data_IF_295029748281
#
_entry.id   IF_295029748281
#
_cell.length_a   1.000
_cell.length_b   1.000
_cell.length_c   1.000
_cell.angle_alpha   90.00
_cell.angle_beta   90.00
_cell.angle_gamma   90.00
#
_symmetry.space_group_name_H-M   'P 1'
#
loop_
_entity.id
_entity.type
_entity.pdbx_description
1 polymer ?
#
# COMPACT_ATOMS: atom_id res chain seq x y z
N UNK A 1 -5.64 29.14 9.10
CA UNK A 1 -4.42 28.77 8.37
C UNK A 1 -3.89 26.90 9.28
N UNK A 2 -4.16 26.13 8.98
CA UNK A 2 -3.41 25.31 9.52
C UNK A 2 -2.03 24.97 9.10
N UNK A 3 -1.46 24.83 10.46
CA UNK A 3 -0.08 24.54 10.35
C UNK A 3 0.64 23.23 9.35
N UNK A 4 1.60 23.45 8.70
CA UNK A 4 1.91 22.47 7.92
C UNK A 4 2.05 21.03 8.21
N UNK A 5 1.64 20.19 7.24
CA UNK A 5 1.77 18.97 7.89
C UNK A 5 3.34 18.37 7.74
N UNK A 6 3.69 17.40 8.88
CA UNK A 6 4.86 16.87 9.25
C UNK A 6 5.47 15.83 7.80
N UNK A 7 4.64 15.20 6.69
CA UNK A 7 5.02 14.66 5.80
C UNK A 7 4.10 14.88 4.53
N UNK A 8 4.62 14.78 3.42
CA UNK A 8 3.38 14.22 2.27
C UNK A 8 2.72 13.38 2.00
N UNK A 9 3.50 12.22 2.20
CA UNK A 9 2.78 10.93 2.26
C UNK A 9 3.45 10.19 3.29
N UNK A 10 2.37 9.29 3.46
CA UNK A 10 2.95 8.02 4.44
C UNK A 10 2.27 6.63 3.98
N UNK A 11 2.66 5.72 4.48
CA UNK A 11 2.05 4.72 4.61
C UNK A 11 1.41 3.67 6.53
N UNK A 12 0.21 3.33 5.81
CA UNK A 12 -0.53 2.75 7.46
C UNK A 12 -0.55 1.45 6.80
N UNK A 13 0.05 0.24 7.50
CA UNK A 13 -0.15 -0.97 6.77
C UNK A 13 0.00 -2.18 8.21
N UNK A 14 -0.83 -3.20 8.40
CA UNK A 14 -1.09 -4.11 9.44
C UNK A 14 -0.06 -5.47 9.05
N UNK A 15 0.66 -5.84 9.81
CA UNK A 15 2.14 -6.66 9.40
C UNK A 15 2.05 -8.13 10.50
N UNK A 16 2.46 -8.98 10.24
CA UNK A 16 1.58 -10.51 10.72
C UNK A 16 2.96 -11.44 10.22
N UNK A 17 4.03 -11.76 10.60
CA UNK A 17 4.63 -12.86 9.54
C UNK A 17 5.21 -12.66 8.26
N UNK A 18 5.46 -11.06 8.18
CA UNK A 18 5.90 -10.87 6.90
C UNK A 18 7.48 -10.12 7.37
N UNK A 19 8.13 -10.23 8.29
CA UNK A 19 9.39 -9.57 8.69
C UNK A 19 10.49 -9.78 7.86
N UNK A 20 10.36 -11.27 6.83
CA UNK A 20 11.21 -11.24 6.07
C UNK A 20 11.22 -10.79 4.25
N UNK A 21 9.87 -9.63 4.60
CA UNK A 21 10.19 -8.50 3.24
C UNK A 21 9.99 -7.58 3.56
N UNK A 22 9.93 -7.25 4.82
CA UNK A 22 9.43 -5.79 5.21
C UNK A 22 10.30 -4.80 5.09
N UNK A 23 11.96 -5.58 4.91
CA UNK A 23 12.85 -4.44 4.67
C UNK A 23 13.06 -3.84 3.20
N UNK A 24 13.07 -4.93 2.33
CA UNK A 24 12.53 -4.40 0.97
C UNK A 24 11.49 -3.46 0.45
N UNK A 25 10.22 -4.09 1.63
CA UNK A 25 9.09 -3.37 0.99
C UNK A 25 8.99 -1.38 1.83
N UNK A 26 9.88 -1.53 3.27
CA UNK A 26 10.09 -0.16 3.59
C UNK A 26 10.76 0.26 2.36
N UNK A 27 12.45 0.14 2.11
CA UNK A 27 13.39 1.00 1.40
C UNK A 27 12.54 0.98 0.14
N UNK A 28 11.75 0.34 -0.56
CA UNK A 28 11.29 0.84 -1.48
C UNK A 28 10.83 1.45 -2.12
N UNK A 29 9.35 1.57 -0.82
CA UNK A 29 8.67 2.90 -0.84
C UNK A 29 9.01 4.44 -0.26
N UNK A 30 10.23 4.02 0.23
CA UNK A 30 11.23 5.34 0.97
C UNK A 30 11.92 5.73 -0.39
N UNK A 31 12.23 5.15 -1.56
CA UNK A 31 13.04 5.51 -2.65
C UNK A 31 11.86 6.11 -3.78
N UNK A 32 10.23 5.77 -3.21
CA UNK A 32 8.93 6.21 -3.72
C UNK A 32 8.71 6.75 -3.28
N UNK A 33 9.51 7.97 -2.15
CA UNK A 33 8.47 9.32 -1.72
C UNK A 33 7.85 8.90 -0.16
N UNK A 34 7.98 7.89 0.16
CA UNK A 34 7.12 7.81 1.43
C UNK A 34 7.94 8.21 2.67
N UNK A 35 7.45 8.65 3.19
CA UNK A 35 7.82 10.06 4.42
C UNK A 35 8.40 8.90 5.67
N UNK A 36 6.87 8.24 6.01
CA UNK A 36 7.05 7.43 7.19
C UNK A 36 6.04 6.47 6.93
N UNK A 37 5.91 5.14 7.50
CA UNK A 37 5.39 4.03 7.84
C UNK A 37 4.51 4.37 9.44
N UNK A 38 3.32 3.48 9.35
CA UNK A 38 2.63 3.38 10.61
C UNK A 38 2.32 1.75 10.58
N UNK A 39 3.05 1.25 11.31
CA UNK A 39 3.12 -0.09 11.17
C UNK A 39 2.29 -1.15 12.75
N UNK A 40 0.98 -1.94 12.15
CA UNK A 40 0.74 -2.16 13.26
C UNK A 40 0.67 -3.73 13.12
N UNK A 41 1.63 -4.34 14.50
CA UNK A 41 2.04 -5.77 14.51
C UNK A 41 1.02 -6.26 15.28
N UNK A 42 0.27 -7.33 14.48
CA UNK A 42 -0.65 -8.16 14.69
C UNK A 42 -0.51 -9.35 15.15
N UNK A 43 0.81 -9.44 15.77
CA UNK A 43 1.42 -10.56 16.85
C UNK A 43 1.89 -11.84 16.04
N UNK A 44 2.90 -11.14 15.31
CA UNK A 44 3.69 -12.02 14.97
C UNK A 44 4.87 -12.62 15.09
N UNK A 45 5.71 -14.29 15.17
CA UNK A 45 6.84 -14.88 15.45
C UNK A 45 8.27 -15.04 14.81
N UNK A 46 8.21 -14.62 13.52
CA UNK A 46 9.21 -14.36 12.71
C UNK A 46 10.03 -13.27 12.77
N UNK A 47 10.33 -11.91 14.23
CA UNK A 47 11.18 -11.67 14.41
C UNK A 47 11.18 -10.18 13.64
N UNK A 48 9.92 -9.79 13.47
CA UNK A 48 9.28 -8.41 12.53
C UNK A 48 9.90 -7.11 13.81
N UNK A 49 9.76 -7.59 14.91
CA UNK A 49 10.38 -6.43 15.50
C UNK A 49 11.87 -6.22 15.34
N UNK A 50 12.58 -7.08 15.79
CA UNK A 50 14.09 -7.02 15.18
C UNK A 50 14.50 -6.46 14.05
N UNK A 51 13.64 -7.12 12.77
CA UNK A 51 14.13 -5.88 11.43
C UNK A 51 13.71 -4.60 11.42
N UNK A 52 12.42 -4.32 12.56
CA UNK A 52 12.31 -2.89 12.39
C UNK A 52 12.82 -2.13 13.26
N UNK A 53 13.97 -2.60 13.63
CA UNK A 53 14.47 -2.01 14.71
C UNK A 53 15.49 -0.42 14.45
N UNK A 54 16.40 -0.72 12.93
CA UNK A 54 16.77 0.58 12.62
C UNK A 54 15.99 1.48 12.16
N UNK A 55 14.89 0.95 11.67
CA UNK A 55 13.94 1.95 10.77
C UNK A 55 13.20 2.78 12.37
N UNK A 56 13.11 2.22 13.53
CA UNK A 56 12.06 2.67 14.50
C UNK A 56 13.26 4.01 15.26
N UNK A 57 14.65 3.21 15.11
CA UNK A 57 15.61 4.12 15.52
C UNK A 57 16.26 5.61 14.76
N UNK A 58 15.67 5.41 13.61
CA UNK A 58 15.99 5.93 12.26
C UNK A 58 14.76 7.49 12.77
N UNK A 59 13.46 7.01 13.25
CA UNK A 59 12.45 7.80 12.74
C UNK A 59 11.40 7.55 12.12
N UNK A 60 11.38 6.36 10.73
CA UNK A 60 10.98 6.06 9.86
C UNK A 60 9.67 5.34 9.63
N UNK A 61 9.60 4.34 11.20
CA UNK A 61 8.50 4.04 11.22
C UNK A 61 8.43 4.81 12.50
N UNK A 62 6.97 4.43 12.65
CA UNK A 62 5.92 3.90 14.57
C UNK A 62 5.73 2.70 14.12
N UNK A 63 6.03 1.46 14.91
CA UNK A 63 5.27 0.27 15.20
C UNK A 63 4.41 0.38 16.80
N UNK A 64 2.99 0.16 16.49
CA UNK A 64 2.35 -0.33 17.51
C UNK A 64 1.52 -1.90 17.65
N UNK A 65 1.94 -2.53 19.03
CA UNK A 65 1.06 -3.74 18.93
C UNK A 65 0.10 -3.24 19.24
N UNK A 66 -0.80 -4.64 18.24
CA UNK A 66 -2.41 -4.58 17.39
C UNK A 66 -2.84 -5.87 17.53
N UNK A 67 -3.08 -6.27 18.64
CA UNK A 67 -3.66 -8.38 18.76
C UNK A 67 -4.93 -8.48 18.40
N UNK A 68 -5.78 -7.15 17.87
CA UNK A 68 -6.98 -7.63 17.38
C UNK A 68 -7.45 -8.35 15.97
N UNK A 69 -8.34 -9.31 16.10
CA UNK A 69 -8.82 -10.17 15.03
C UNK A 69 -10.15 -10.18 14.76
N UNK A 70 -10.88 -9.74 13.28
CA UNK A 70 -9.56 -9.10 12.09
C UNK A 70 -9.15 -7.78 12.65
N UNK A 71 -7.79 -7.82 12.64
CA UNK A 71 -7.71 -6.35 12.91
C UNK A 71 -6.88 -5.01 12.11
N UNK A 72 -7.50 -5.59 10.58
CA UNK A 72 -7.16 -4.54 9.42
C UNK A 72 -8.06 -3.18 9.27
N UNK A 73 -8.94 -2.96 9.58
CA UNK A 73 -10.09 -1.99 9.54
C UNK A 73 -9.47 -0.81 10.43
N UNK A 74 -9.77 -2.05 12.20
CA UNK A 74 -9.78 -0.53 12.65
C UNK A 74 -8.09 -0.07 13.07
N UNK A 75 -6.95 -1.01 12.49
CA UNK A 75 -5.50 -0.41 12.70
C UNK A 75 -5.63 0.32 11.65
N UNK A 76 -6.21 0.45 10.64
CA UNK A 76 -6.52 2.08 9.73
C UNK A 76 -7.07 2.99 9.82
N UNK A 77 -8.46 2.32 10.23
CA UNK A 77 -9.45 3.69 11.48
C UNK A 77 -8.25 4.19 12.63
N UNK A 78 -7.85 3.74 13.24
CA UNK A 78 -6.44 4.07 14.41
C UNK A 78 -5.94 5.23 13.69
N UNK A 79 -5.04 4.84 12.78
CA UNK A 79 -3.85 5.25 11.66
C UNK A 79 -4.80 6.88 11.44
N UNK A 80 -5.73 6.70 10.70
CA UNK A 80 -6.48 8.02 9.90
C UNK A 80 -6.56 9.21 11.20
N UNK A 81 -6.98 8.26 12.31
CA UNK A 81 -7.62 9.26 13.81
C UNK A 81 -6.74 9.93 14.40
N UNK A 82 -5.61 8.63 14.70
CA UNK A 82 -4.40 9.60 15.50
C UNK A 82 -3.35 9.97 14.79
N UNK A 83 -3.25 9.37 13.43
CA UNK A 83 -1.51 10.43 12.29
C UNK A 83 -1.96 10.99 11.53
N UNK A 84 -3.45 10.96 11.16
CA UNK A 84 -3.88 11.38 9.74
C UNK A 84 -3.77 12.94 9.76
N UNK A 85 -3.42 13.96 11.07
CA UNK A 85 -3.23 15.04 10.80
C UNK A 85 -1.42 15.10 10.87
N UNK A 86 -0.42 14.14 10.29
CA UNK A 86 0.62 14.51 9.93
C UNK A 86 0.93 14.28 8.99
N UNK A 87 0.63 13.75 7.89
CA UNK A 87 0.20 13.69 6.78
C UNK A 87 -0.61 14.39 5.85
N UNK A 88 -0.33 15.17 4.82
CA UNK A 88 -1.45 15.43 3.45
C UNK A 88 -2.21 14.03 2.92
N UNK A 89 -1.05 13.03 2.86
CA UNK A 89 -1.55 11.54 1.65
C UNK A 89 -1.21 10.32 3.18
N UNK A 90 -2.04 9.53 2.47
CA UNK A 90 -2.19 8.46 3.44
C UNK A 90 -2.34 7.45 2.77
N UNK A 91 -0.73 6.22 2.52
CA UNK A 91 -1.65 4.59 1.74
C UNK A 91 -2.26 3.80 2.68
N UNK A 92 -3.13 3.16 2.46
CA UNK A 92 -3.75 1.98 3.37
C UNK A 92 -3.38 1.15 2.01
N UNK A 93 -2.05 0.28 2.22
CA UNK A 93 -1.69 -1.31 1.73
C UNK A 93 -1.26 -2.08 2.98
N UNK A 94 -1.34 -3.52 1.87
CA UNK A 94 -0.75 -4.11 2.97
C UNK A 94 0.70 -4.17 2.50
N UNK A 95 2.12 -5.23 3.44
CA UNK A 95 3.31 -5.32 3.17
C UNK A 95 3.68 -5.93 2.52
N UNK A 96 3.07 -6.84 1.55
CA UNK A 96 3.01 -7.64 0.71
C UNK A 96 3.07 -6.30 -0.97
N UNK A 97 2.59 -5.60 -0.74
CA UNK A 97 1.86 -5.03 -1.56
C UNK A 97 3.11 -3.54 -2.38
N UNK A 98 3.33 -3.79 -3.37
CA UNK A 98 4.14 -2.75 -3.67
C UNK A 98 3.66 -1.79 -4.82
N UNK A 99 3.98 -0.31 -4.27
CA UNK A 99 2.97 0.97 -5.19
C UNK A 99 4.45 0.86 -5.91
N UNK A 100 3.95 0.48 -7.41
CA UNK A 100 4.64 0.44 -8.92
C UNK A 100 4.41 2.05 -9.66
N UNK A 101 5.52 2.91 -10.08
CA UNK A 101 4.83 3.78 -10.99
C UNK A 101 6.12 3.63 -12.38
N UNK A 102 5.68 4.74 -12.64
CA UNK A 102 5.95 4.83 -14.45
C UNK A 102 7.44 5.33 -14.27
N UNK A 103 8.42 4.08 -14.96
CA UNK A 103 9.98 4.94 -15.42
C UNK A 103 10.24 5.89 -14.81
N UNK A 104 11.12 6.73 -13.97
CA UNK A 104 11.46 7.96 -13.60
C UNK A 104 11.03 8.80 -13.14
N UNK A 105 9.29 8.31 -12.43
CA UNK A 105 8.61 8.73 -11.73
C UNK A 105 8.47 8.16 -10.03
N UNK A 106 8.30 8.94 -9.02
CA UNK A 106 8.34 8.57 -7.52
C UNK A 106 6.62 8.69 -7.37
N UNK A 107 5.94 7.72 -6.52
CA UNK A 107 5.08 7.90 -5.97
C UNK A 107 4.77 8.85 -5.67
N UNK A 108 5.42 10.01 -4.47
CA UNK A 108 4.63 11.20 -4.15
C UNK A 108 4.61 12.27 -5.16
N UNK A 109 5.88 11.94 -6.35
CA UNK A 109 4.97 12.82 -7.70
C UNK A 109 4.20 12.55 -8.36
N UNK A 110 3.58 11.15 -8.28
CA UNK A 110 2.52 10.83 -9.12
C UNK A 110 0.85 11.32 -8.18
N UNK A 111 1.45 11.06 -6.77
CA UNK A 111 0.14 11.36 -6.30
C UNK A 111 -0.25 12.76 -5.84
N UNK A 112 1.60 13.83 -6.37
CA UNK A 112 0.83 15.13 -6.30
C UNK A 112 0.35 15.78 -7.60
N UNK A 113 0.62 15.07 -8.32
CA UNK A 113 -0.05 14.97 -10.23
C UNK A 113 -1.46 15.04 -10.03
N UNK A 114 -1.98 14.02 -9.53
CA UNK A 114 -3.40 13.24 -9.76
C UNK A 114 -4.44 13.82 -8.61
N UNK A 115 -3.59 13.94 -7.56
CA UNK A 115 -4.05 14.25 -6.18
C UNK A 115 -4.85 15.66 -6.08
N UNK A 116 -4.49 16.80 -7.11
CA UNK A 116 -4.63 18.37 -6.77
C UNK A 116 -5.96 18.05 -6.32
N UNK A 117 -6.98 17.75 -6.94
CA UNK A 117 -8.60 18.06 -6.34
C UNK A 117 -9.61 16.78 -6.03
N UNK A 118 -8.76 15.36 -5.77
CA UNK A 118 -8.88 14.39 -5.17
C UNK A 118 -8.97 14.66 -3.36
N UNK A 119 -10.09 13.37 -2.95
CA UNK A 119 -9.88 13.28 -1.66
C UNK A 119 -9.51 11.74 -1.61
N UNK A 120 -9.41 11.30 -2.46
CA UNK A 120 -8.67 9.75 -2.56
C UNK A 120 -8.65 8.99 -4.02
N UNK A 121 -7.27 8.25 -4.20
CA UNK A 121 -6.80 7.70 -5.18
C UNK A 121 -7.23 6.30 -4.85
N UNK A 122 -7.76 5.55 -6.18
CA UNK A 122 -7.34 4.30 -6.12
C UNK A 122 -7.00 3.68 -6.77
N UNK A 123 -6.00 2.52 -6.07
CA UNK A 123 -5.02 2.12 -6.46
C UNK A 123 -5.11 0.69 -7.38
N UNK A 124 -5.05 0.30 -8.93
CA UNK A 124 -5.20 -0.78 -8.74
C UNK A 124 -4.56 -2.31 -9.01
N UNK A 125 -5.02 -3.20 -8.56
CA UNK A 125 -4.57 -4.14 -8.21
C UNK A 125 -4.03 -5.35 -9.00
N UNK A 126 -2.65 -5.98 -9.53
CA UNK A 126 -2.56 -6.97 -10.04
C UNK A 126 -1.84 -8.05 -8.93
N UNK A 127 -2.63 -9.35 -9.55
CA UNK A 127 -1.92 -10.71 -8.84
C UNK A 127 -0.67 -10.64 -9.39
N UNK A 128 0.65 -11.26 -8.98
CA UNK A 128 1.42 -11.78 -9.71
C UNK A 128 1.45 -13.31 -8.94
N UNK A 129 2.07 -14.04 -10.00
CA UNK A 129 2.30 -15.61 -10.04
C UNK A 129 3.89 -15.81 -9.06
N UNK A 130 4.08 -17.20 -9.37
CA UNK A 130 5.12 -17.70 -8.53
C UNK A 130 6.44 -17.49 -9.63
N UNK A 131 6.43 -16.79 -11.24
CA UNK A 131 6.78 -16.51 -11.91
C UNK A 131 8.29 -17.90 -12.53
N UNK A 132 7.57 -18.82 -12.47
CA UNK A 132 7.94 -20.38 -12.38
C UNK A 132 8.68 -21.05 -11.68
N UNK A 133 8.81 -20.45 -10.07
CA UNK A 133 9.79 -20.24 -9.29
C UNK A 133 8.85 -21.72 -8.39
N UNK A 134 9.42 -23.06 -8.45
CA UNK A 134 8.89 -24.24 -7.39
C UNK A 134 8.99 -24.11 -6.45
N UNK A 135 10.17 -23.59 -5.55
CA UNK A 135 10.26 -23.12 -3.88
C UNK A 135 10.54 -21.21 -4.21
N UNK A 136 10.62 -21.15 -3.11
CA UNK A 136 11.05 -19.17 -2.99
C UNK A 136 12.93 -19.02 -3.02
N UNK A 137 12.81 -18.31 -4.12
CA UNK A 137 14.40 -17.68 -4.54
C UNK A 137 14.55 -16.63 -3.20
N UNK A 138 15.94 -16.67 -3.87
CA UNK A 138 16.93 -15.60 -2.93
C UNK A 138 16.66 -14.22 -3.31
N UNK A 139 16.43 -13.38 -3.04
CA UNK A 139 17.10 -12.34 -3.47
C UNK A 139 15.33 -11.38 -3.20
N UNK A 140 15.18 -10.22 -4.04
CA UNK A 140 14.33 -9.17 -3.98
C UNK A 140 12.77 -9.65 -4.68
N UNK A 141 11.66 -9.59 -3.71
CA UNK A 141 10.80 -9.78 -4.40
C UNK A 141 10.34 -9.42 -5.87
N UNK A 142 10.47 -7.87 -5.79
CA UNK A 142 10.25 -7.08 -7.71
C UNK A 142 11.38 -7.77 -8.21
N UNK A 143 12.38 -8.24 -8.02
CA UNK A 143 13.34 -9.10 -9.08
C UNK A 143 12.43 -10.48 -9.83
N UNK A 144 11.87 -11.36 -8.58
CA UNK A 144 12.06 -12.71 -8.85
C UNK A 144 10.71 -12.52 -9.07
N UNK A 145 9.35 -11.94 -8.70
CA UNK A 145 8.21 -12.57 -9.17
C UNK A 145 7.39 -11.20 -10.24
N UNK A 146 7.81 -11.47 -11.65
CA UNK A 146 7.67 -10.74 -12.58
C UNK A 146 6.27 -10.74 -13.32
N UNK A 147 6.07 -12.23 -13.03
CA UNK A 147 4.84 -12.57 -14.20
C UNK A 147 3.30 -12.08 -13.54
N UNK A 148 2.50 -11.44 -13.95
CA UNK A 148 1.17 -10.82 -13.27
C UNK A 148 -0.06 -11.44 -14.36
N UNK A 149 -1.01 -11.28 -13.55
CA UNK A 149 -2.03 -11.12 -14.26
C UNK A 149 -2.59 -10.31 -15.14
N UNK A 150 -3.39 -10.30 -16.28
CA UNK A 150 -3.76 -9.72 -17.64
C UNK A 150 -4.11 -8.46 -16.71
N UNK A 151 -5.59 -9.03 -16.09
CA UNK A 151 -6.31 -7.73 -16.00
C UNK A 151 -5.66 -7.84 -14.75
N UNK A 152 -6.40 -6.51 -14.28
CA UNK A 152 -6.36 -5.93 -12.61
C UNK A 152 -7.22 -6.91 -12.06
N UNK A 153 -7.48 -6.91 -10.63
CA UNK A 153 -8.41 -7.33 -9.47
C UNK A 153 -9.47 -6.18 -9.50
N UNK A 154 -10.72 -7.13 -9.42
CA UNK A 154 -11.62 -5.62 -9.14
C UNK A 154 -11.49 -4.69 -8.14
N UNK A 155 -10.63 -5.31 -7.14
CA UNK A 155 -10.91 -4.78 -5.43
C UNK A 155 -9.56 -3.97 -6.15
N UNK A 156 -9.49 -2.79 -5.40
CA UNK A 156 -8.34 -1.26 -5.10
C UNK A 156 -7.85 -1.56 -3.88
N UNK A 157 -6.88 -0.76 -3.80
CA UNK A 157 -6.10 -0.55 -2.46
C UNK A 157 -6.18 1.08 -2.99
N UNK A 158 -5.76 2.21 -2.14
CA UNK A 158 -6.24 3.60 -1.49
C UNK A 158 -4.72 4.35 -1.23
N UNK A 159 -5.20 5.60 -1.79
CA UNK A 159 -4.41 6.62 -1.12
C UNK A 159 -4.92 7.78 -0.98
N UNK A 160 -5.46 8.25 0.22
CA UNK A 160 -5.99 9.20 0.83
C UNK A 160 -5.97 10.42 1.79
N UNK A 161 -7.01 11.49 1.44
CA UNK A 161 -6.66 12.71 2.17
C UNK A 161 -7.03 12.11 3.77
N UNK A 162 -6.09 12.16 5.08
CA UNK A 162 -7.08 11.69 6.32
C UNK A 162 -8.19 12.40 6.43
N UNK A 163 -7.60 13.82 6.15
CA UNK A 163 -8.80 14.64 6.99
C UNK A 163 -10.17 14.76 6.12
N UNK A 164 -10.32 13.57 5.06
CA UNK A 164 -11.61 14.07 4.05
C UNK A 164 -12.05 12.34 4.37
N UNK A 165 -11.39 11.35 4.98
CA UNK A 165 -11.98 10.45 5.70
C UNK A 165 -13.32 10.23 6.55
N UNK A 166 -14.10 9.76 6.29
CA UNK A 166 -15.44 9.64 6.78
C UNK A 166 -15.62 7.95 7.74
N UNK A 167 -15.38 7.27 6.63
CA UNK A 167 -14.82 5.64 7.20
C UNK A 167 -14.19 5.21 6.21
N UNK A 168 -13.28 4.17 7.30
CA UNK A 168 -12.17 3.32 6.44
C UNK A 168 -12.34 2.18 6.24
N UNK A 169 -12.33 1.69 5.12
CA UNK A 169 -12.98 0.29 4.31
C UNK A 169 -11.62 -0.27 3.83
N UNK A 170 -11.26 -1.48 3.61
CA UNK A 170 -9.74 -2.08 3.37
C UNK A 170 -9.31 -2.01 2.28
N UNK A 171 -10.05 -1.78 1.33
CA UNK A 171 -10.01 -1.45 -0.02
C UNK A 171 -10.40 -0.34 -0.70
N UNK A 172 -11.21 0.70 0.14
CA UNK A 172 -11.57 1.94 -0.48
C UNK A 172 -11.75 2.86 1.01
N UNK A 173 -12.18 4.18 1.35
CA UNK A 173 -12.72 4.91 2.31
C UNK A 173 -13.95 5.51 1.44
N UNK A 174 -14.76 5.85 2.71
CA UNK A 174 -15.82 6.99 1.96
C UNK A 174 -15.31 8.08 2.85
N UNK A 175 -15.02 9.14 1.63
CA UNK A 175 -14.76 10.50 2.07
C UNK A 175 -16.30 11.29 2.28
N UNK A 176 -15.92 13.03 3.07
CA UNK A 176 -16.87 13.38 2.78
C UNK A 176 -17.60 14.05 1.91
N UNK A 177 -16.63 14.38 0.71
CA UNK A 177 -17.00 15.40 -0.44
C UNK A 177 -16.96 14.09 -1.53
N UNK A 178 -16.82 13.10 -1.49
CA UNK A 178 -16.76 11.73 -2.18
C UNK A 178 -15.78 12.40 -4.01
N UNK A 179 -14.36 12.98 -3.90
CA UNK A 179 -13.87 13.75 -4.50
C UNK A 179 -12.76 12.15 -4.71
N UNK A 180 -13.14 10.86 -5.32
CA UNK A 180 -12.13 9.92 -6.02
C UNK A 180 -11.74 9.65 -7.38
N UNK A 181 -10.66 9.69 -7.74
CA UNK A 181 -10.28 9.75 -8.72
C UNK A 181 -9.67 7.92 -8.71
N UNK A 182 -9.44 7.79 -9.84
CA UNK A 182 -8.27 6.35 -10.63
C UNK A 182 -6.59 6.62 -10.90
N UNK A 183 -5.57 5.89 -10.64
CA UNK A 183 -4.34 5.94 -10.90
C UNK A 183 -3.89 6.95 -12.11
N UNK A 184 -4.73 7.55 -13.21
CA UNK A 184 -4.77 8.37 -13.66
C UNK A 184 -5.07 9.75 -13.96
N UNK A 185 -5.66 9.59 -12.59
CA UNK A 185 -6.64 11.27 -12.44
C UNK A 185 -7.70 11.41 -12.86
N UNK A 186 -8.64 10.01 -13.55
CA UNK A 186 -9.92 10.55 -13.95
C UNK A 186 -10.99 10.17 -13.01
N UNK A 187 -11.74 10.93 -12.65
CA UNK A 187 -13.11 10.57 -11.87
C UNK A 187 -13.65 9.37 -11.68
N UNK A 188 -13.34 8.58 -10.76
CA UNK A 188 -13.74 7.41 -10.69
C UNK A 188 -15.52 7.20 -9.87
N UNK A 189 -16.72 6.60 -10.53
CA UNK A 189 -17.88 6.53 -10.36
C UNK A 189 -17.96 5.37 -9.69
N UNK A 190 -17.89 5.48 -8.16
CA UNK A 190 -18.31 4.43 -7.32
C UNK A 190 -17.73 2.79 -7.20
N UNK A 191 -17.08 2.81 -6.05
CA UNK A 191 -17.22 1.39 -5.31
C UNK A 191 -16.43 0.08 -6.10
N UNK A 192 -15.21 0.15 -5.88
CA UNK A 192 -14.66 -1.00 -6.27
C UNK A 192 -14.06 -1.50 -7.48
N UNK A 193 -14.81 -0.97 -8.23
CA UNK A 193 -14.75 -1.20 -9.74
C UNK A 193 -14.13 -0.24 -10.92
N UNK A 194 -12.93 -0.71 -10.82
CA UNK A 194 -12.44 -0.03 -12.09
C UNK A 194 -12.82 -0.31 -13.12
N UNK A 195 -13.16 0.53 -14.35
CA UNK A 195 -13.45 0.09 -15.52
C UNK A 195 -12.27 -0.60 -16.16
N UNK A 196 -12.74 -1.77 -16.81
CA UNK A 196 -11.33 -2.47 -17.42
C UNK A 196 -10.47 -1.84 -17.78
N UNK A 197 -9.56 -2.54 -18.41
CA UNK A 197 -8.82 -1.27 -18.98
C UNK A 197 -8.73 -1.07 -20.48
N UNK A 198 -8.67 0.00 -20.85
CA UNK A 198 -9.48 -0.02 -22.40
C UNK A 198 -8.19 -0.52 -23.04
N UNK A 199 -8.92 -1.65 -23.75
CA UNK A 199 -7.99 -2.59 -24.82
C UNK A 199 -7.58 -1.45 -25.78
N UNK A 200 -6.11 -1.00 -25.64
CA UNK A 200 -5.76 -0.70 -26.33
C UNK A 200 -4.84 0.72 -25.88
N UNK A 201 -4.98 1.02 -24.79
CA UNK A 201 -4.41 2.02 -23.92
C UNK A 201 -2.65 1.87 -23.60
N UNK A 202 -1.78 2.33 -23.71
CA UNK A 202 -0.45 2.00 -23.62
C UNK A 202 -0.30 1.59 -21.87
N UNK A 203 -0.05 0.50 -21.77
CA UNK A 203 0.42 -0.31 -20.32
C UNK A 203 0.89 0.48 -19.60
N UNK A 204 1.82 1.76 -19.83
CA UNK A 204 2.51 2.87 -19.42
C UNK A 204 1.67 4.42 -19.06
N UNK A 205 0.48 3.89 -18.90
CA UNK A 205 0.28 5.39 -18.42
C UNK A 205 -1.08 4.61 -16.93
N UNK A 206 -0.93 3.69 -16.49
CA UNK A 206 -1.33 3.37 -15.39
C UNK A 206 0.05 3.81 -14.14
N UNK A 207 -0.40 5.06 -13.29
CA UNK A 207 0.44 5.37 -12.34
C UNK A 207 0.98 4.33 -11.22
N UNK A 208 0.40 3.34 -11.39
CA UNK A 208 0.51 2.62 -10.14
C UNK A 208 0.13 1.30 -10.17
N UNK A 209 1.32 0.30 -9.98
CA UNK A 209 0.32 -1.38 -9.73
C UNK A 209 1.29 -1.90 -8.53
N UNK A 210 0.43 -2.79 -8.00
CA UNK A 210 0.45 -3.70 -7.49
C UNK A 210 0.91 -4.99 -7.22
N UNK A 211 2.15 -5.32 -6.47
CA UNK A 211 2.38 -6.84 -6.73
C UNK A 211 1.73 -7.15 -5.48
N UNK A 212 0.89 -8.57 -5.72
CA UNK A 212 0.66 -9.25 -4.66
C UNK A 212 0.93 -10.68 -4.30
N UNK A 213 1.42 -11.01 -2.85
CA UNK A 213 1.91 -11.91 -2.54
C UNK A 213 0.88 -13.31 -2.64
N UNK A 214 1.28 -14.61 -3.50
CA UNK A 214 0.77 -15.79 -3.72
C UNK A 214 1.74 -16.44 -3.11
N UNK A 215 2.72 -16.14 -2.43
CA UNK A 215 4.66 -17.08 -1.57
C UNK A 215 3.68 -16.95 -0.24
N UNK A 216 2.95 -16.87 0.30
CA UNK A 216 2.67 -17.67 1.70
C UNK A 216 1.38 -18.59 1.37
N UNK A 217 0.96 -19.52 -0.06
CA UNK A 217 0.52 -20.55 0.27
C UNK A 217 1.20 -21.57 0.65
N UNK A 218 3.00 -21.60 -0.36
CA UNK A 218 3.37 -22.90 -0.24
C UNK A 218 4.05 -23.06 1.25
N UNK A 219 4.45 -22.06 1.87
CA UNK A 219 5.80 -22.06 3.25
C UNK A 219 4.13 -22.71 4.15
N UNK A 220 3.21 -22.72 4.16
CA UNK A 220 2.76 -23.41 4.87
C UNK A 220 1.95 -24.98 5.07
N UNK A 221 2.52 -25.74 3.89
CA UNK A 221 2.19 -26.76 3.38
C UNK A 221 3.21 -27.76 3.63
N UNK A 222 4.21 -27.43 4.07
CA UNK A 222 5.77 -28.43 4.69
C UNK A 222 5.88 -28.32 6.17
N UNK A 223 5.17 -27.70 7.11
CA UNK A 223 5.75 -27.66 8.64
C UNK A 223 4.55 -28.29 8.94
N UNK A 224 3.91 -28.95 8.41
CA UNK A 224 3.11 -30.88 9.25
C UNK A 224 3.68 -31.69 9.32
#
# INVERSE_FOLDING_TARGET
>A
MTAPRRFFLTIAAIVRNEGRYLAEWIEFHTLGGIEHFYLYDNGGSDGTADILRPYLLQGRVTLLHWPEHPGQSSAYNHAIAIFGRDSDWMALIDVDEFIATPAGSSIARCVDAVGREADQILLPWWHFGSSGHDSRPDGLVIENYIHRTVEAHRQTKTIVRPDAVRLVGVHHCETHEGRTVDSAGNRALERWIQPAPVAGGNADTSLFHQVPSRVRRQDRRRSG
#
